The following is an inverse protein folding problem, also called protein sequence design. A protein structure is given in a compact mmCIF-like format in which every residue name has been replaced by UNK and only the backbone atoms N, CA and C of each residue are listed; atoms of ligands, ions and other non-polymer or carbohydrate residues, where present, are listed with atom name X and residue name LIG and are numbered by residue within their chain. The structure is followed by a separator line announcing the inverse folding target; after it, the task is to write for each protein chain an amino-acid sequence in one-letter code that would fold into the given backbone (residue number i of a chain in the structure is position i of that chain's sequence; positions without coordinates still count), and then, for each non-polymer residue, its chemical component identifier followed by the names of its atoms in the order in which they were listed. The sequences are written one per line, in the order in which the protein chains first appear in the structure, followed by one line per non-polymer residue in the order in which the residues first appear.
data_IF_731628511680
#
_entry.id   IF_731628511680
#
_cell.length_a   1.000
_cell.length_b   1.000
_cell.length_c   1.000
_cell.angle_alpha   90.00
_cell.angle_beta   90.00
_cell.angle_gamma   90.00
#
_symmetry.space_group_name_H-M   'P 1'
#
loop_
_entity.id
_entity.type
_entity.pdbx_description
1 polymer ?
#
# COMPACT_ATOMS: atom_id res chain seq x y z
N UNK A 1 9.60 19.72 11.53
CA UNK A 1 9.88 18.73 11.42
C UNK A 1 10.18 17.13 11.78
N UNK A 2 9.33 16.29 11.70
CA UNK A 2 9.04 15.00 12.68
C UNK A 2 10.93 14.37 12.62
N UNK A 3 11.17 13.78 13.43
CA UNK A 3 12.21 13.49 14.20
C UNK A 3 12.11 11.95 13.54
N UNK A 4 13.55 11.51 13.38
CA UNK A 4 13.84 10.18 12.79
C UNK A 4 13.17 9.25 13.44
N UNK A 5 13.06 8.90 15.20
CA UNK A 5 12.96 8.26 15.75
C UNK A 5 11.42 7.93 15.79
N UNK A 6 10.89 8.96 15.92
CA UNK A 6 9.51 9.14 15.59
C UNK A 6 9.38 8.62 14.00
N UNK A 7 9.78 8.71 12.87
CA UNK A 7 9.29 8.59 12.17
C UNK A 7 9.71 6.40 11.89
N UNK A 8 10.93 6.46 12.54
CA UNK A 8 11.11 5.24 12.75
C UNK A 8 9.85 4.28 13.62
N UNK A 9 10.01 4.77 14.85
CA UNK A 9 8.38 4.19 15.03
C UNK A 9 7.10 3.99 14.24
N UNK A 10 6.51 5.53 13.92
CA UNK A 10 5.61 5.02 13.04
C UNK A 10 5.49 3.85 12.19
N UNK A 11 6.32 3.75 11.21
CA UNK A 11 6.79 2.59 9.83
C UNK A 11 6.72 1.33 10.94
N UNK A 12 7.72 0.93 12.09
CA UNK A 12 7.23 -0.13 12.76
C UNK A 12 5.76 -0.40 13.43
N UNK A 13 4.91 0.58 14.04
CA UNK A 13 3.54 0.56 14.45
C UNK A 13 2.84 -0.04 12.69
N UNK A 14 3.33 0.65 11.72
CA UNK A 14 2.52 0.31 10.49
C UNK A 14 2.66 -0.90 10.03
N UNK A 15 3.78 -1.12 10.11
CA UNK A 15 4.05 -2.43 9.55
C UNK A 15 3.80 -4.01 9.96
N UNK A 16 3.46 -3.78 11.58
CA UNK A 16 2.89 -4.64 12.48
C UNK A 16 1.35 -5.05 11.96
N UNK A 17 0.95 -3.59 12.22
CA UNK A 17 -0.73 -3.63 11.47
C UNK A 17 -1.03 -3.88 10.18
N UNK A 18 0.07 -3.47 9.38
CA UNK A 18 -0.02 -4.55 7.58
C UNK A 18 -0.06 -6.02 7.88
N UNK A 19 0.80 -6.35 8.84
CA UNK A 19 0.90 -7.90 8.79
C UNK A 19 -0.30 -8.85 9.07
N UNK A 20 -1.09 -8.08 10.08
CA UNK A 20 -2.53 -8.71 10.71
C UNK A 20 -3.40 -8.19 9.98
N UNK A 21 -3.55 -7.32 8.52
CA UNK A 21 -4.67 -7.05 7.64
C UNK A 21 -4.88 -8.27 6.91
N UNK A 22 -6.39 -8.62 7.16
CA UNK A 22 -6.88 -9.45 6.09
C UNK A 22 -6.87 -8.55 4.97
N UNK A 23 -6.54 -9.41 3.32
CA UNK A 23 -6.41 -8.86 2.43
C UNK A 23 -7.62 -8.79 1.52
N UNK A 24 -8.97 -9.19 2.26
CA UNK A 24 -10.12 -9.25 1.51
C UNK A 24 -10.28 -9.85 -0.14
N UNK A 25 -10.85 -8.70 -0.63
CA UNK A 25 -11.22 -9.12 -1.76
C UNK A 25 -10.43 -8.63 -2.80
N UNK A 26 -9.77 -9.57 -3.75
CA UNK A 26 -8.94 -8.93 -4.71
C UNK A 26 -9.61 -7.78 -5.68
N UNK A 27 -8.72 -6.75 -5.78
CA UNK A 27 -9.23 -5.83 -6.72
C UNK A 27 -9.20 -6.31 -8.42
N UNK A 28 -9.87 -5.98 -9.06
CA UNK A 28 -9.62 -5.97 -10.59
C UNK A 28 -8.89 -5.26 -11.03
N UNK A 29 -9.02 -4.17 -10.53
CA UNK A 29 -7.67 -3.09 -11.16
C UNK A 29 -6.55 -3.55 -10.71
N UNK A 30 -6.55 -4.37 -9.60
CA UNK A 30 -4.50 -4.60 -9.56
C UNK A 30 -3.98 -5.09 -10.76
N UNK A 31 -5.22 -5.81 -11.54
CA UNK A 31 -4.31 -6.06 -13.36
C UNK A 31 -4.17 -5.19 -14.10
N UNK A 32 -4.63 -4.22 -13.87
CA UNK A 32 -4.68 -3.00 -14.77
C UNK A 32 -3.59 -1.97 -14.79
N UNK A 33 -2.85 -2.15 -13.63
CA UNK A 33 -2.10 -1.16 -12.86
C UNK A 33 -0.79 -1.18 -13.66
N UNK A 34 -0.17 -0.56 -14.45
CA UNK A 34 0.93 -0.10 -15.42
C UNK A 34 1.86 -0.66 -14.27
N UNK A 35 3.04 -1.30 -15.22
CA UNK A 35 4.36 -1.62 -14.94
C UNK A 35 5.60 -0.61 -15.05
N UNK A 36 6.10 0.92 -14.35
CA UNK A 36 6.39 2.00 -14.57
C UNK A 36 7.68 2.42 -13.63
N UNK A 37 9.24 2.04 -14.24
CA UNK A 37 9.96 2.09 -13.85
C UNK A 37 10.90 3.44 -13.66
N UNK A 38 9.66 4.64 -13.65
CA UNK A 38 10.47 5.94 -14.14
C UNK A 38 10.22 6.99 -13.62
N UNK A 39 8.67 6.76 -13.12
CA UNK A 39 7.48 7.29 -12.93
C UNK A 39 6.78 7.16 -11.79
N UNK A 40 6.03 8.50 -10.67
CA UNK A 40 5.12 8.09 -10.26
C UNK A 40 3.62 7.43 -10.80
N UNK A 41 3.07 6.40 -9.72
CA UNK A 41 2.15 6.07 -9.92
C UNK A 41 0.83 6.95 -8.88
N UNK A 42 -0.04 7.60 -9.37
CA UNK A 42 -1.19 8.30 -8.37
C UNK A 42 -2.55 7.41 -8.37
N UNK A 43 -2.78 6.97 -7.22
CA UNK A 43 -3.82 6.04 -7.22
C UNK A 43 -5.00 7.22 -6.30
N UNK A 44 -5.91 7.27 -6.96
CA UNK A 44 -6.82 8.33 -6.64
C UNK A 44 -8.39 8.11 -6.24
N UNK A 45 -9.13 8.56 -5.46
CA UNK A 45 -10.66 8.51 -5.72
C UNK A 45 -11.55 8.66 -4.51
N UNK A 46 -12.55 8.79 -4.42
CA UNK A 46 -13.53 8.77 -3.12
C UNK A 46 -13.52 8.29 -1.83
N UNK A 47 -13.89 8.85 -0.32
CA UNK A 47 -13.52 8.01 0.20
C UNK A 47 -14.26 6.51 0.64
N UNK A 48 -13.54 5.80 1.03
CA UNK A 48 -14.10 3.79 1.21
C UNK A 48 -13.53 3.36 -0.38
N UNK A 49 -13.26 4.07 -1.54
CA UNK A 49 -13.10 3.67 -2.39
C UNK A 49 -12.09 2.14 -2.74
N UNK A 50 -11.13 2.03 -1.52
CA UNK A 50 -10.04 1.15 -1.50
C UNK A 50 -9.01 1.20 -1.93
N UNK A 51 -9.02 2.07 -2.79
CA UNK A 51 -6.93 2.87 -2.45
C UNK A 51 -6.06 2.54 -1.73
N UNK A 52 -6.19 2.17 -0.15
CA UNK A 52 -5.44 1.41 0.39
C UNK A 52 -5.53 -0.07 0.31
N UNK A 53 -6.20 -1.15 0.07
CA UNK A 53 -6.32 -2.15 -0.71
C UNK A 53 -5.81 -2.39 -1.59
N UNK A 54 -6.18 -1.61 -2.98
CA UNK A 54 -5.28 -1.92 -3.99
C UNK A 54 -3.79 -1.48 -3.31
N UNK A 55 -3.12 -0.44 -3.02
CA UNK A 55 -2.17 -0.38 -2.47
C UNK A 55 -1.17 -1.75 -2.06
N UNK A 56 -1.78 -2.57 -0.57
CA UNK A 56 -1.13 -3.26 -0.05
C UNK A 56 -1.41 -4.53 -1.04
N UNK A 57 -2.41 -4.84 -2.11
CA UNK A 57 -2.36 -6.18 -2.94
C UNK A 57 -1.46 -5.89 -3.77
N UNK A 58 -1.28 -4.85 -4.58
CA UNK A 58 -0.06 -4.64 -4.75
C UNK A 58 1.46 -4.45 -4.48
N UNK A 59 1.49 -4.03 -3.24
CA UNK A 59 2.81 -4.26 -2.37
C UNK A 59 2.91 -5.94 -2.21
N UNK A 60 2.50 -6.92 -2.20
CA UNK A 60 2.72 -8.71 -1.52
C UNK A 60 2.56 -8.77 -2.78
N UNK A 61 2.02 -8.44 -4.22
CA UNK A 61 2.01 -9.47 -5.51
C UNK A 61 3.13 -8.87 -6.22
N UNK A 62 4.36 -7.69 -5.40
CA UNK A 62 5.76 -6.97 -6.46
C UNK A 62 6.95 -7.06 -5.60
N UNK A 63 6.53 -7.32 -4.00
CA UNK A 63 7.33 -6.92 -2.98
C UNK A 63 7.74 -7.91 -1.82
N UNK A 64 6.40 -8.89 -1.40
CA UNK A 64 6.62 -9.74 -0.08
C UNK A 64 6.64 -11.14 -0.60
N UNK A 65 7.58 -11.00 -1.53
CA UNK A 65 7.60 -12.80 -1.55
C UNK A 65 7.96 -13.60 -0.67
#
# INVERSE_FOLDING_TARGET
MIVEETLAEIIQSQQERIKEWDIGLKRTALNELPNISAHALIVTGIRRSGKSTLLFQLLQEKFMQ
#
